data_IF_365455878298
#
_entry.id   IF_365455878298
#
_cell.length_a   1.000
_cell.length_b   1.000
_cell.length_c   1.000
_cell.angle_alpha   90.00
_cell.angle_beta   90.00
_cell.angle_gamma   90.00
#
_symmetry.space_group_name_H-M   'P 1'
#
loop_
_entity.id
_entity.type
_entity.pdbx_description
1 polymer ?
#
# COMPACT_ATOMS: atom_id res chain seq x y z
N UNK A 1 0.64 2.43 1.84
CA UNK A 1 -0.41 2.83 2.26
C UNK A 1 -1.81 2.19 2.52
N UNK A 2 -1.96 1.89 1.05
CA UNK A 2 -3.27 1.18 0.46
C UNK A 2 -3.33 -0.24 1.25
N UNK A 3 -2.38 -0.68 2.07
CA UNK A 3 -2.43 -2.01 3.37
C UNK A 3 -3.17 -1.46 4.83
N UNK A 4 -3.40 -0.19 4.66
CA UNK A 4 -3.55 0.33 6.06
C UNK A 4 -5.07 1.43 5.92
N UNK A 5 -5.29 1.64 4.47
CA UNK A 5 -6.45 2.30 4.23
C UNK A 5 -7.58 1.85 2.82
N UNK A 6 -9.12 1.92 2.85
CA UNK A 6 -9.23 2.06 1.80
C UNK A 6 -9.67 2.67 0.90
N UNK A 7 -9.32 2.62 -0.53
CA UNK A 7 -9.44 3.79 -1.52
C UNK A 7 -10.88 3.48 -2.35
N UNK A 8 -11.97 4.05 -2.64
CA UNK A 8 -12.99 3.63 -3.90
C UNK A 8 -12.10 3.21 -5.33
N UNK A 9 -12.79 2.30 -6.07
CA UNK A 9 -12.05 1.98 -6.72
C UNK A 9 -10.70 0.73 -6.96
N UNK A 10 -10.45 0.72 -5.74
CA UNK A 10 -9.04 0.07 -5.75
C UNK A 10 -9.69 -1.52 -4.98
N UNK A 11 -10.46 -1.86 -4.81
CA UNK A 11 -10.89 -2.71 -3.90
C UNK A 11 -9.97 -4.17 -4.32
N UNK A 12 -9.52 -4.97 -5.19
CA UNK A 12 -8.83 -5.77 -5.37
C UNK A 12 -7.31 -5.45 -4.76
N UNK A 13 -6.91 -3.79 -4.68
CA UNK A 13 -5.67 -3.49 -4.66
C UNK A 13 -5.32 -3.26 -3.40
N UNK A 14 -6.38 -3.09 -2.55
CA UNK A 14 -6.58 -3.18 -0.95
C UNK A 14 -6.84 -3.79 0.01
N UNK A 15 -7.65 -5.23 -0.86
CA UNK A 15 -7.63 -6.07 0.19
C UNK A 15 -6.11 -7.18 0.09
N UNK A 16 -5.21 -7.50 -1.11
CA UNK A 16 -4.30 -7.88 -1.43
C UNK A 16 -3.17 -7.23 -0.43
N UNK A 17 -2.84 -5.62 -0.38
CA UNK A 17 -2.47 -4.82 0.33
C UNK A 17 -2.38 -4.70 1.87
N UNK A 18 -3.58 -5.01 2.42
CA UNK A 18 -4.08 -5.62 3.92
C UNK A 18 -3.77 -6.58 3.94
N UNK A 19 -3.92 -7.65 3.45
CA UNK A 19 -3.55 -9.01 3.80
C UNK A 19 -1.60 -9.43 3.70
N UNK A 20 -1.04 -8.36 3.21
CA UNK A 20 0.52 -7.85 3.21
C UNK A 20 0.95 -7.63 4.46
N UNK A 21 -0.20 -6.64 4.92
CA UNK A 21 0.56 -6.30 6.28
C UNK A 21 0.08 -7.06 7.41
N UNK A 22 -0.99 -7.95 7.31
CA UNK A 22 -1.37 -8.49 8.55
C UNK A 22 -0.41 -9.80 8.71
N UNK A 23 -0.02 -10.59 7.43
CA UNK A 23 0.90 -11.39 7.54
C UNK A 23 2.34 -11.05 7.52
N UNK A 24 2.51 -9.42 7.23
CA UNK A 24 3.97 -9.43 7.81
C UNK A 24 3.87 -9.11 9.50
N UNK A 25 3.28 -8.84 9.78
CA UNK A 25 2.92 -8.55 11.48
C UNK A 25 2.84 -10.17 12.14
N UNK A 26 2.05 -11.01 11.58
CA UNK A 26 2.52 -12.19 12.02
C UNK A 26 3.67 -12.99 12.02
N UNK A 27 4.03 -13.00 10.99
CA UNK A 27 5.75 -13.21 10.61
C UNK A 27 6.54 -12.71 11.17
N UNK A 28 6.66 -11.27 11.59
CA UNK A 28 7.55 -11.13 12.56
C UNK A 28 7.68 -11.18 14.10
N UNK A 29 6.26 -11.39 14.91
CA UNK A 29 6.23 -11.94 15.75
C UNK A 29 6.44 -13.44 15.81
N UNK A 30 6.70 -14.22 14.92
CA UNK A 30 6.56 -15.75 14.86
C UNK A 30 8.09 -15.53 15.07
N UNK A 31 8.89 -14.64 14.05
CA UNK A 31 10.12 -14.74 14.19
C UNK A 31 10.80 -14.91 15.15
N UNK A 32 10.20 -13.71 16.22
CA UNK A 32 10.53 -12.81 17.72
C UNK A 32 10.44 -14.09 18.49
N UNK A 33 8.95 -14.67 18.16
CA UNK A 33 9.02 -15.58 19.57
C UNK A 33 10.08 -17.21 19.23
N UNK A 34 10.78 -17.46 18.14
CA UNK A 34 11.18 -18.35 17.71
C UNK A 34 12.27 -18.11 18.36
N UNK A 35 12.98 -16.87 18.48
CA UNK A 35 14.41 -16.85 18.36
C UNK A 35 15.21 -16.75 17.51
N UNK A 36 14.75 -16.61 16.40
CA UNK A 36 15.30 -16.74 15.02
C UNK A 36 16.40 -16.42 14.50
N UNK A 37 16.59 -15.17 15.20
CA UNK A 37 17.61 -14.30 14.59
C UNK A 37 17.47 -13.64 13.06
N UNK A 38 16.60 -14.08 13.06
CA UNK A 38 15.76 -13.01 11.90
C UNK A 38 15.12 -12.20 11.64
N UNK A 39 14.68 -11.55 11.12
CA UNK A 39 13.02 -9.91 11.36
C UNK A 39 12.71 -9.67 10.18
N UNK A 40 11.61 -9.17 10.14
CA UNK A 40 11.24 -9.07 8.68
C UNK A 40 10.34 -7.24 9.33
N UNK A 41 10.14 -6.50 7.89
CA UNK A 41 9.65 -5.15 8.00
C UNK A 41 8.49 -5.28 6.70
N UNK A 42 7.42 -4.41 7.12
CA UNK A 42 6.41 -3.95 5.65
C UNK A 42 6.47 -2.48 5.45
N UNK A 43 6.90 -2.48 4.13
CA UNK A 43 7.11 -1.19 3.09
C UNK A 43 5.29 -1.06 3.39
N UNK A 44 5.07 0.56 3.48
CA UNK A 44 3.49 0.59 3.18
C UNK A 44 3.63 2.56 2.61
N UNK A 45 4.16 2.36 1.24
CA UNK A 45 4.65 3.90 0.61
C UNK A 45 2.84 4.35 0.19
N UNK A 46 3.41 5.84 0.42
CA UNK A 46 2.24 6.66 -0.73
C UNK A 46 2.77 6.43 -2.38
N UNK A 47 2.09 7.40 -3.43
CA UNK A 47 2.56 7.32 -4.11
C UNK A 47 4.14 7.69 -4.82
N UNK A 48 4.45 7.11 -5.35
CA UNK A 48 6.38 6.60 -6.11
C UNK A 48 6.35 6.78 -6.94
N UNK A 49 7.43 7.56 -7.67
CA UNK A 49 7.48 7.31 -9.18
C UNK A 49 8.18 6.06 -9.68
N UNK A 50 7.16 5.62 -10.37
CA UNK A 50 7.44 4.02 -10.94
C UNK A 50 6.76 4.17 -12.09
N UNK A 51 7.10 2.83 -13.03
CA UNK A 51 6.22 2.14 -14.18
C UNK A 51 5.43 1.37 -13.54
N UNK A 52 4.42 1.47 -11.99
CA UNK A 52 3.15 1.20 -12.23
C UNK A 52 1.89 1.46 -13.16
N UNK A 53 2.24 2.72 -13.41
CA UNK A 53 0.79 2.66 -14.28
C UNK A 53 0.64 2.62 -15.86
N UNK A 54 2.23 2.43 -16.42
CA UNK A 54 2.72 2.16 -17.66
C UNK A 54 2.76 1.30 -17.73
N UNK A 55 3.79 0.19 -17.26
CA UNK A 55 4.06 -1.33 -18.09
C UNK A 55 3.20 -2.36 -17.00
N UNK A 56 1.91 -2.39 -17.22
CA UNK A 56 1.09 -3.66 -16.17
C UNK A 56 0.89 -4.71 -17.25
N UNK A 57 1.71 -5.54 -16.94
CA UNK A 57 1.69 -6.84 -17.99
C UNK A 57 0.80 -7.83 -17.07
N UNK A 58 0.13 -7.84 -18.21
CA UNK A 58 -1.09 -9.27 -18.18
C UNK A 58 -0.38 -10.62 -18.55
N UNK A 59 -0.73 -11.46 -17.67
CA UNK A 59 -0.39 -12.92 -17.62
C UNK A 59 -1.74 -13.54 -18.60
N UNK A 60 -1.05 -14.18 -19.48
CA UNK A 60 -2.14 -15.01 -20.38
C UNK A 60 -2.71 -16.00 -19.29
N UNK A 61 -2.13 -16.62 -18.23
CA UNK A 61 -2.70 -17.93 -17.32
C UNK A 61 -3.79 -16.94 -16.98
N UNK A 62 -4.14 -15.47 -16.91
CA UNK A 62 -5.44 -14.74 -16.57
C UNK A 62 -6.53 -14.87 -17.42
N UNK A 63 -6.29 -15.49 -18.93
CA UNK A 63 -7.29 -15.69 -19.61
C UNK A 63 -6.88 -13.97 -20.73
N UNK A 64 -8.13 -13.59 -21.02
CA UNK A 64 -7.89 -12.03 -22.22
C UNK A 64 -8.05 -11.07 -20.60
N UNK A 65 -7.32 -10.24 -21.31
CA UNK A 65 -7.33 -8.87 -20.38
C UNK A 65 -8.93 -8.35 -20.45
N UNK A 66 -8.90 -7.69 -19.79
CA UNK A 66 -10.45 -7.00 -18.86
C UNK A 66 -10.20 -5.43 -20.53
N UNK A 67 -11.62 -5.01 -20.73
CA UNK A 67 -11.53 -4.19 -21.54
C UNK A 67 -10.98 -3.21 -20.22
N UNK A 68 -10.52 -1.32 -20.72
CA UNK A 68 -10.51 -0.50 -19.71
C UNK A 68 -11.81 0.06 -19.13
N UNK A 69 -11.87 -0.13 -18.44
CA UNK A 69 -13.38 0.63 -16.97
C UNK A 69 -14.37 2.13 -18.48
N UNK A 70 -14.77 2.08 -18.42
CA UNK A 70 -15.46 3.57 -19.31
C UNK A 70 -16.34 4.08 -18.22
N UNK A 71 -16.56 3.77 -17.51
CA UNK A 71 -17.49 4.92 -16.24
C UNK A 71 -16.50 5.99 -16.13
N UNK A 72 -17.53 6.83 -16.00
CA UNK A 72 -16.66 8.31 -15.83
C UNK A 72 -15.93 8.11 -14.12
N UNK A 73 -16.70 7.36 -13.40
CA UNK A 73 -15.73 7.51 -11.98
C UNK A 73 -14.04 6.53 -11.95
N UNK A 74 -14.27 5.18 -12.49
CA UNK A 74 -13.01 4.67 -12.93
C UNK A 74 -12.15 5.17 -13.67
N UNK A 75 -12.61 5.90 -14.80
CA UNK A 75 -11.66 6.73 -15.44
C UNK A 75 -11.24 7.98 -15.00
N UNK A 76 -12.30 9.01 -13.91
CA UNK A 76 -10.99 9.86 -12.81
C UNK A 76 -10.19 9.47 -12.21
N UNK A 77 -10.36 8.03 -10.92
CA UNK A 77 -9.43 7.06 -10.43
C UNK A 77 -8.58 6.84 -11.01
N UNK A 78 -8.66 6.29 -12.40
CA UNK A 78 -7.30 5.85 -13.42
C UNK A 78 -6.38 7.00 -13.24
N UNK A 79 -6.72 8.43 -14.08
CA UNK A 79 -6.46 9.45 -13.70
C UNK A 79 -5.30 10.07 -12.57
N UNK A 80 -6.17 9.89 -11.48
CA UNK A 80 -5.33 10.06 -10.06
C UNK A 80 -4.48 9.57 -9.30
N UNK A 81 -4.67 8.09 -9.99
CA UNK A 81 -3.20 7.11 -9.77
C UNK A 81 -2.27 7.81 -10.72
N UNK A 82 -2.62 7.49 -11.75
CA UNK A 82 -1.65 8.18 -13.14
C UNK A 82 -0.89 9.53 -12.47
N UNK A 83 -1.37 10.75 -12.27
CA UNK A 83 -0.96 11.80 -11.80
C UNK A 83 -0.10 11.90 -10.60
N UNK A 84 -0.80 10.77 -9.44
CA UNK A 84 -0.50 10.25 -8.28
C UNK A 84 1.35 9.69 -8.47
N UNK A 85 1.41 8.92 -9.57
CA UNK A 85 2.62 7.86 -9.16
C UNK A 85 3.61 9.21 -10.16
N UNK A 86 3.20 9.56 -11.23
CA UNK A 86 3.84 11.03 -12.05
C UNK A 86 5.04 11.48 -10.97
N UNK A 87 3.77 12.06 -10.31
CA UNK A 87 3.85 13.40 -9.02
C UNK A 87 4.80 12.30 -7.41
N UNK A 88 4.93 11.33 -7.44
CA UNK A 88 5.28 10.77 -6.28
C UNK A 88 6.69 10.92 -6.19
N UNK A 89 6.92 10.34 -4.63
CA UNK A 89 8.97 10.63 -4.19
C UNK A 89 9.05 9.85 -5.58
N UNK A 90 10.75 10.05 -4.96
CA UNK A 90 11.92 9.00 -6.08
C UNK A 90 11.86 8.11 -5.48
N UNK A 91 11.88 7.21 -6.24
CA UNK A 91 12.21 5.39 -5.81
C UNK A 91 13.50 5.38 -4.97
N UNK A 92 14.64 6.06 -5.06
CA UNK A 92 15.47 6.36 -4.18
C UNK A 92 15.40 6.69 -3.04
N UNK A 93 14.35 7.72 -2.45
CA UNK A 93 14.02 7.82 -1.61
C UNK A 93 13.21 7.14 -0.66
N UNK A 94 12.27 6.26 -1.31
CA UNK A 94 12.04 5.11 -0.46
C UNK A 94 12.74 3.99 -0.32
N UNK A 95 14.19 3.60 -1.23
CA UNK A 95 15.11 2.71 -0.95
C UNK A 95 16.18 2.96 0.57
N UNK A 96 16.20 4.45 0.34
CA UNK A 96 16.97 4.88 1.76
C UNK A 96 16.47 4.75 2.90
N UNK A 97 14.97 5.06 2.99
CA UNK A 97 14.26 4.49 4.34
C UNK A 97 14.15 3.16 4.43
N UNK A 98 14.07 2.18 2.90
CA UNK A 98 14.39 0.78 3.82
C UNK A 98 15.12 0.32 4.04
N UNK A 99 16.60 0.78 3.72
CA UNK A 99 17.46 0.63 4.21
C UNK A 99 18.01 0.73 5.39
N UNK A 100 17.33 2.22 5.91
CA UNK A 100 17.88 2.88 7.26
C UNK A 100 16.88 1.72 8.17
N UNK A 101 15.59 1.43 8.03
CA UNK A 101 14.43 0.63 8.89
C UNK A 101 15.18 -1.20 8.89
N UNK A 102 15.94 -1.76 7.84
CA UNK A 102 15.91 -2.94 7.94
C UNK A 102 17.28 -2.37 8.87
N UNK A 103 18.46 -1.50 8.71
CA UNK A 103 19.47 -1.42 9.77
C UNK A 103 18.95 -1.35 11.27
N UNK A 104 18.28 -0.24 11.31
CA UNK A 104 17.43 -0.19 12.53
C UNK A 104 16.84 -1.44 12.90
N UNK A 105 16.20 -2.46 12.47
CA UNK A 105 14.76 -3.34 13.04
C UNK A 105 13.90 -3.18 13.44
N UNK A 106 13.49 -2.00 12.29
CA UNK A 106 12.19 -1.28 12.31
C UNK A 106 11.19 -2.21 11.63
N UNK A 107 10.18 -2.90 12.18
CA UNK A 107 8.93 -3.70 11.13
C UNK A 107 8.10 -2.12 10.39
N UNK A 108 7.73 -0.98 10.76
CA UNK A 108 6.76 -0.16 9.87
C UNK A 108 7.63 0.93 9.45
N UNK A 109 7.57 0.74 7.71
CA UNK A 109 8.16 1.53 7.10
C UNK A 109 6.95 2.48 6.05
N UNK A 110 6.79 3.77 6.97
CA UNK A 110 5.61 4.71 6.23
C UNK A 110 6.56 6.13 5.56
N UNK A 111 6.92 5.52 4.66
CA UNK A 111 7.44 6.43 3.66
C UNK A 111 7.29 8.04 3.75
N UNK A 112 5.88 8.59 3.83
CA UNK A 112 5.23 9.59 3.21
C UNK A 112 4.57 10.03 4.58
N UNK A 113 5.39 11.12 5.67
CA UNK A 113 4.83 11.48 6.85
C UNK A 113 2.93 11.86 7.04
N UNK A 114 3.24 12.69 6.20
CA UNK A 114 1.43 13.61 5.69
C UNK A 114 0.49 11.93 5.71
N UNK A 115 0.63 11.42 5.27
CA UNK A 115 -0.30 9.69 5.31
C UNK A 115 -0.42 8.88 6.73
N UNK A 116 0.72 9.50 7.46
CA UNK A 116 0.43 8.19 9.11
C UNK A 116 -0.72 8.54 9.53
N UNK A 117 -1.42 9.78 9.46
CA UNK A 117 -2.71 10.23 10.49
C UNK A 117 -3.92 9.33 9.95
N UNK A 118 -3.94 8.75 8.19
CA UNK A 118 -5.50 8.19 7.80
C UNK A 118 -5.79 6.77 8.12
N UNK A 119 -4.73 5.94 8.56
CA UNK A 119 -4.76 4.53 9.20
C UNK A 119 -5.21 5.09 10.56
N UNK A 120 -4.87 5.74 11.32
CA UNK A 120 -5.60 6.37 12.88
C UNK A 120 -6.96 6.74 12.76
N UNK A 121 -6.99 8.03 11.48
CA UNK A 121 -8.72 8.13 11.73
C UNK A 121 -9.56 6.82 10.92
N UNK A 122 -8.99 5.98 10.49
CA UNK A 122 -10.02 4.66 10.02
C UNK A 122 -9.94 3.65 11.31
N UNK A 123 -9.08 4.00 11.95
CA UNK A 123 -9.72 2.76 13.32
C UNK A 123 -10.19 3.15 14.26
N UNK A 124 -10.19 4.91 13.92
CA UNK A 124 -11.00 5.55 15.48
C UNK A 124 -12.66 5.29 14.79
N UNK A 125 -12.84 5.55 13.66
CA UNK A 125 -13.86 5.43 12.95
C UNK A 125 -14.48 3.98 13.10
N UNK A 126 -13.46 2.61 13.15
CA UNK A 126 -13.62 1.61 13.10
C UNK A 126 -14.52 1.57 14.82
N UNK A 127 -13.41 1.63 15.80
CA UNK A 127 -13.77 1.31 17.15
C UNK A 127 -15.32 1.99 17.28
N UNK A 128 -15.50 3.22 16.58
CA UNK A 128 -16.29 4.38 16.99
C UNK A 128 -17.78 3.50 16.15
N UNK A 129 -17.45 2.67 15.55
CA UNK A 129 -18.61 1.75 14.53
C UNK A 129 -19.15 2.97 13.48
N UNK A 130 -18.62 3.77 13.08
CA UNK A 130 -18.99 4.80 12.14
C UNK A 130 -19.07 4.43 10.91
N UNK A 131 -19.81 4.53 9.90
CA UNK A 131 -19.35 4.52 8.23
C UNK A 131 -17.88 5.26 7.79
N UNK A 132 -16.87 4.49 6.59
CA UNK A 132 -15.98 5.05 5.56
C UNK A 132 -16.69 6.39 5.32
N UNK A 133 -15.71 7.43 5.34
CA UNK A 133 -16.18 8.92 3.95
C UNK A 133 -15.25 8.75 3.01
N UNK A 134 -15.44 9.60 2.10
CA UNK A 134 -14.65 9.76 0.98
C UNK A 134 -13.39 10.84 1.66
N UNK A 135 -13.38 11.39 2.29
CA UNK A 135 -12.25 12.24 3.12
C UNK A 135 -13.34 12.91 4.19
#
# INVERSE_FOLDING_TARGET
MAGLIAMPGFGPYNATKHAVVAMSEGLFLELEAKGSGVSCSVLCPGFVKTSLTTEIKWSERLGAQPPDPTDPISSMMNEMLKAGVEDGIPASDVAQQVHDAVVANQFWILTHPDFRQAPVERMQRAAAQQNPTLG
#
